data_IF_739827260925
#
_entry.id   IF_739827260925
#
_cell.length_a   1.000
_cell.length_b   1.000
_cell.length_c   1.000
_cell.angle_alpha   90.00
_cell.angle_beta   90.00
_cell.angle_gamma   90.00
#
_symmetry.space_group_name_H-M   'P 1'
#
loop_
_entity.id
_entity.type
_entity.pdbx_description
1 polymer ?
#
# COMPACT_ATOMS: atom_id res chain seq x y z
N UNK A 1 21.34 41.00 19.77
CA UNK A 1 19.74 40.88 18.55
C UNK A 1 19.78 39.58 18.01
N UNK A 2 18.88 38.64 17.70
CA UNK A 2 19.12 37.43 17.37
C UNK A 2 17.55 37.77 16.03
N UNK A 3 18.33 37.14 14.78
CA UNK A 3 18.04 37.21 13.84
C UNK A 3 16.01 36.25 13.89
N UNK A 4 15.49 36.67 13.30
CA UNK A 4 13.77 35.74 13.26
C UNK A 4 14.46 34.53 12.52
N UNK A 5 14.46 33.15 13.32
CA UNK A 5 14.28 31.95 12.24
C UNK A 5 13.12 31.89 11.29
N UNK A 6 13.31 31.27 9.87
CA UNK A 6 12.67 31.14 9.07
C UNK A 6 11.28 30.33 8.69
N UNK A 7 10.43 30.54 9.26
CA UNK A 7 9.23 29.43 9.42
C UNK A 7 9.47 28.84 8.28
N UNK A 8 9.49 27.51 8.68
CA UNK A 8 9.30 26.33 6.92
C UNK A 8 8.00 26.48 6.23
N UNK A 9 8.45 25.66 5.07
CA UNK A 9 6.81 26.07 3.88
C UNK A 9 5.41 25.30 4.89
N UNK A 10 5.89 24.76 5.82
CA UNK A 10 3.99 24.35 6.21
C UNK A 10 3.43 25.34 7.52
N UNK A 11 4.48 26.05 7.60
CA UNK A 11 3.24 27.43 8.40
C UNK A 11 2.05 27.66 8.56
N UNK A 12 1.92 27.70 6.99
CA UNK A 12 0.30 28.49 7.06
C UNK A 12 -1.01 27.46 6.67
N UNK A 13 -0.22 25.95 6.57
CA UNK A 13 -0.97 24.90 6.15
C UNK A 13 -1.10 25.00 8.01
N UNK A 14 -0.66 24.28 8.55
CA UNK A 14 -0.43 23.94 10.07
C UNK A 14 -1.47 25.23 10.45
N UNK A 15 -1.84 26.35 10.72
CA UNK A 15 -2.73 27.30 11.01
C UNK A 15 -4.03 26.89 10.48
N UNK A 16 -4.45 27.12 9.66
CA UNK A 16 -5.17 26.48 8.93
C UNK A 16 -5.77 25.34 9.74
N UNK A 17 -4.56 24.04 9.59
CA UNK A 17 -5.29 22.74 10.05
C UNK A 17 -5.81 23.02 11.96
N UNK A 18 -4.93 23.62 12.29
CA UNK A 18 -5.33 24.17 13.67
C UNK A 18 -6.67 24.85 13.66
N UNK A 19 -7.02 25.80 12.94
CA UNK A 19 -8.01 26.66 12.89
C UNK A 19 -9.14 25.65 12.92
N UNK A 20 -9.13 24.79 12.25
CA UNK A 20 -10.62 23.53 12.00
C UNK A 20 -10.46 22.81 13.08
N UNK A 21 -8.92 22.25 13.87
CA UNK A 21 -9.55 21.63 14.66
C UNK A 21 -9.93 21.79 16.02
N UNK A 22 -10.19 23.63 15.93
CA UNK A 22 -11.04 23.94 17.10
C UNK A 22 -12.58 23.73 16.63
N UNK A 23 -12.75 23.91 15.40
CA UNK A 23 -14.40 23.81 15.14
C UNK A 23 -14.97 22.18 15.34
N UNK A 24 -14.30 21.38 14.91
CA UNK A 24 -14.81 20.17 14.42
C UNK A 24 -14.51 18.65 15.90
N UNK A 25 -14.03 19.18 16.88
CA UNK A 25 -13.65 17.89 17.89
C UNK A 25 -14.36 18.06 19.05
N UNK A 26 -14.76 17.10 19.76
CA UNK A 26 -15.54 17.08 21.38
C UNK A 26 -14.38 17.56 22.20
N UNK A 27 -12.82 17.65 22.12
CA UNK A 27 -12.05 18.13 22.62
C UNK A 27 -10.76 18.77 21.25
N UNK A 28 -10.55 20.21 21.69
CA UNK A 28 -9.72 20.96 20.56
C UNK A 28 -8.41 20.06 20.59
N UNK A 29 -8.05 19.50 21.47
CA UNK A 29 -6.69 18.72 21.57
C UNK A 29 -6.80 17.29 20.83
N UNK A 30 -7.55 16.49 20.96
CA UNK A 30 -7.75 15.58 19.93
C UNK A 30 -7.20 15.80 18.41
N UNK A 31 -7.99 17.02 17.73
CA UNK A 31 -7.92 17.08 16.52
C UNK A 31 -6.57 17.76 15.97
N UNK A 32 -6.13 18.86 17.04
CA UNK A 32 -4.60 19.45 17.13
C UNK A 32 -3.72 17.96 16.64
N UNK A 33 -4.14 17.24 18.11
CA UNK A 33 -2.77 16.30 17.83
C UNK A 33 -2.87 15.34 16.67
N UNK A 34 -3.90 14.99 15.63
CA UNK A 34 -3.71 14.38 14.32
C UNK A 34 -3.22 15.36 13.76
N UNK A 35 -3.62 16.71 13.29
CA UNK A 35 -3.28 17.57 12.66
C UNK A 35 -1.47 17.98 12.91
N UNK A 36 -1.33 18.24 13.62
CA UNK A 36 0.21 18.37 14.13
C UNK A 36 0.95 17.03 13.52
N UNK A 37 0.34 16.02 13.71
CA UNK A 37 1.17 14.98 13.77
C UNK A 37 1.21 14.54 12.29
N UNK A 38 0.03 14.82 11.34
CA UNK A 38 0.41 14.72 9.74
C UNK A 38 1.18 15.64 9.80
N UNK A 39 1.79 16.56 10.02
CA UNK A 39 2.91 17.66 10.07
C UNK A 39 4.16 17.26 10.37
N UNK A 40 4.22 16.82 11.20
CA UNK A 40 5.25 15.68 11.91
C UNK A 40 5.83 14.85 10.76
N UNK A 41 4.84 13.88 10.48
CA UNK A 41 4.83 12.70 9.59
C UNK A 41 5.49 12.92 8.21
N UNK A 42 5.10 14.39 7.92
CA UNK A 42 5.46 15.00 6.64
C UNK A 42 7.20 15.24 6.45
N UNK A 43 7.08 15.70 7.78
CA UNK A 43 8.79 16.18 8.10
C UNK A 43 9.28 15.09 8.28
N UNK A 44 9.10 14.05 8.76
CA UNK A 44 9.87 13.23 9.36
C UNK A 44 10.67 12.47 8.03
N UNK A 45 9.18 11.69 7.33
CA UNK A 45 9.52 11.84 5.70
C UNK A 45 10.01 11.62 4.87
N UNK A 46 10.45 12.94 4.96
CA UNK A 46 10.76 13.99 3.80
C UNK A 46 12.43 14.08 4.21
N UNK A 47 12.46 14.39 5.58
CA UNK A 47 14.30 14.03 6.15
C UNK A 47 14.86 13.04 5.50
N UNK A 48 14.29 11.63 5.57
CA UNK A 48 15.19 10.71 5.35
C UNK A 48 15.82 10.48 3.69
N UNK A 49 17.03 10.66 3.61
CA UNK A 49 18.23 10.04 2.97
C UNK A 49 17.66 9.95 1.62
N UNK A 50 17.34 8.05 1.72
CA UNK A 50 16.66 7.05 1.15
C UNK A 50 15.19 8.05 0.53
N UNK A 51 15.04 8.60 -0.80
CA UNK A 51 13.60 8.78 -0.95
C UNK A 51 12.46 8.24 -0.94
N UNK A 52 11.72 8.78 -0.13
CA UNK A 52 10.82 7.81 -0.13
C UNK A 52 9.52 7.97 -1.16
N UNK A 53 9.19 7.21 -1.94
CA UNK A 53 8.08 8.06 -3.30
C UNK A 53 6.42 7.21 -2.95
N UNK A 54 5.96 7.83 -1.88
CA UNK A 54 4.14 7.45 -1.96
C UNK A 54 3.32 6.99 -3.30
N UNK A 55 2.71 5.91 -3.13
CA UNK A 55 1.64 5.91 -4.10
C UNK A 55 0.52 5.30 -3.34
N UNK A 56 -0.70 5.53 -4.38
CA UNK A 56 -1.81 5.27 -4.15
C UNK A 56 -1.76 3.87 -4.99
N UNK A 57 -1.74 2.51 -5.13
CA UNK A 57 -2.02 1.43 -5.58
C UNK A 57 -2.92 1.58 -6.49
N UNK A 58 -2.76 1.45 -8.00
CA UNK A 58 -3.39 1.36 -9.49
C UNK A 58 -4.00 2.77 -9.45
N UNK A 59 -3.36 3.99 -8.27
CA UNK A 59 -3.90 5.55 -9.18
C UNK A 59 -2.85 5.96 -10.31
N UNK A 60 -3.76 6.38 -11.64
CA UNK A 60 -2.91 7.04 -12.58
C UNK A 60 -2.35 8.04 -12.30
N UNK A 61 -2.39 8.84 -11.65
CA UNK A 61 -2.00 10.45 -10.58
C UNK A 61 -0.52 9.97 -10.06
N UNK A 62 0.18 8.59 -9.36
CA UNK A 62 0.72 8.25 -9.04
C UNK A 62 1.86 7.74 -9.89
N UNK A 63 1.05 6.62 -11.33
CA UNK A 63 1.72 6.35 -12.20
C UNK A 63 2.66 7.37 -13.26
N UNK A 64 1.94 9.02 -12.93
CA UNK A 64 2.33 10.12 -14.15
C UNK A 64 3.04 10.66 -13.14
N UNK A 65 3.27 10.84 -11.92
CA UNK A 65 4.41 11.57 -11.46
C UNK A 65 5.30 10.71 -10.94
N UNK A 66 5.47 9.02 -11.23
CA UNK A 66 6.39 7.92 -10.53
C UNK A 66 7.29 8.04 -12.44
N UNK A 67 6.82 8.17 -13.12
CA UNK A 67 7.45 8.53 -14.66
C UNK A 67 8.14 9.96 -14.67
N UNK A 68 7.30 10.74 -14.33
CA UNK A 68 8.27 12.16 -14.05
C UNK A 68 9.26 11.94 -13.82
N UNK A 69 9.33 11.19 -11.99
CA UNK A 69 10.57 11.37 -11.16
C UNK A 69 11.62 10.60 -11.42
N UNK A 70 11.16 9.51 -12.03
CA UNK A 70 12.13 8.32 -12.53
C UNK A 70 13.07 9.01 -13.82
N UNK A 71 12.49 9.73 -14.91
CA UNK A 71 12.89 10.60 -15.65
C UNK A 71 14.19 11.98 -15.16
N UNK A 72 14.20 12.36 -13.96
CA UNK A 72 14.89 13.18 -13.39
C UNK A 72 15.85 12.93 -12.64
N UNK A 73 15.41 12.02 -11.44
CA UNK A 73 15.98 11.24 -10.43
C UNK A 73 16.95 10.09 -11.11
N UNK A 74 16.79 9.35 -12.11
CA UNK A 74 17.34 8.45 -12.79
C UNK A 74 18.24 7.53 -11.49
N UNK A 75 17.12 6.91 -10.46
CA UNK A 75 17.67 6.11 -9.77
C UNK A 75 18.73 4.74 -10.28
N UNK A 76 19.40 4.16 -9.44
CA UNK A 76 20.64 3.00 -9.52
C UNK A 76 19.88 2.05 -8.84
N UNK A 77 19.13 2.39 -7.63
CA UNK A 77 18.28 1.22 -6.75
C UNK A 77 16.54 1.32 -6.73
N UNK A 78 15.96 0.76 -6.82
CA UNK A 78 14.31 0.94 -6.68
C UNK A 78 14.17 -0.21 -5.66
N UNK A 79 14.12 0.42 -4.28
CA UNK A 79 13.40 -0.69 -3.49
C UNK A 79 11.25 -0.73 -3.74
N UNK A 80 10.97 -1.87 -4.06
CA UNK A 80 9.15 -1.78 -4.43
C UNK A 80 8.61 -2.50 -2.95
N UNK A 81 7.79 -2.31 -2.44
CA UNK A 81 6.65 -2.81 -1.80
C UNK A 81 5.88 -3.47 -2.46
N UNK A 82 6.36 -4.43 -2.67
CA UNK A 82 6.00 -6.04 -3.10
C UNK A 82 6.64 -7.17 -2.41
N UNK A 83 6.20 -8.43 -2.38
CA UNK A 83 6.09 -9.43 -1.67
C UNK A 83 7.45 -9.88 -2.24
N UNK A 84 8.65 -10.42 -1.54
CA UNK A 84 9.96 -10.57 -1.99
C UNK A 84 10.16 -11.69 -2.70
N UNK A 85 9.41 -12.59 -2.69
CA UNK A 85 9.22 -13.62 -3.54
C UNK A 85 8.68 -14.03 -4.97
N UNK A 86 7.99 -12.55 -4.86
CA UNK A 86 7.54 -12.26 -6.28
C UNK A 86 8.39 -11.93 -7.26
N UNK A 87 9.60 -11.70 -6.84
CA UNK A 87 10.64 -10.85 -7.73
C UNK A 87 10.54 -11.63 -9.14
N UNK A 88 10.89 -13.20 -8.62
CA UNK A 88 11.25 -13.83 -10.29
C UNK A 88 10.10 -13.85 -11.46
N UNK A 89 8.98 -13.18 -10.93
CA UNK A 89 7.64 -13.03 -11.91
C UNK A 89 7.80 -11.94 -12.80
N UNK A 90 8.46 -10.86 -12.16
CA UNK A 90 9.03 -9.75 -13.13
C UNK A 90 8.85 -9.68 -14.55
N UNK A 91 10.10 -10.25 -14.73
CA UNK A 91 10.79 -10.02 -15.82
C UNK A 91 9.90 -10.70 -16.69
N UNK A 92 8.67 -11.77 -16.60
CA UNK A 92 7.50 -12.38 -17.43
C UNK A 92 6.53 -11.21 -17.59
N UNK A 93 6.48 -9.95 -17.19
CA UNK A 93 5.55 -8.85 -17.58
C UNK A 93 5.52 -8.62 -18.76
N UNK A 94 7.03 -8.64 -19.45
CA UNK A 94 7.46 -8.07 -21.37
C UNK A 94 6.84 -8.88 -21.61
N UNK A 95 5.74 -10.25 -21.71
CA UNK A 95 5.48 -11.43 -22.09
C UNK A 95 3.95 -11.43 -21.95
N UNK A 96 3.36 -10.04 -21.13
CA UNK A 96 1.75 -9.98 -20.74
C UNK A 96 1.43 -9.06 -21.32
N UNK A 97 0.25 -9.05 -21.64
CA UNK A 97 -0.91 -7.77 -21.91
C UNK A 97 -1.63 -7.36 -20.33
N UNK A 98 -1.53 -6.59 -19.95
CA UNK A 98 -2.16 -5.68 -19.09
C UNK A 98 -3.71 -5.69 -19.11
N UNK A 99 -4.14 -5.99 -17.98
CA UNK A 99 -4.13 -5.66 -16.50
C UNK A 99 -3.75 -7.45 -16.34
N UNK A 100 -2.70 -7.81 -15.75
CA UNK A 100 -2.16 -8.74 -14.70
C UNK A 100 -2.38 -8.99 -13.41
N UNK A 101 -2.09 -10.06 -12.74
CA UNK A 101 -1.74 -10.25 -11.24
C UNK A 101 -0.42 -11.06 -11.22
N UNK A 102 0.18 -10.48 -10.09
CA UNK A 102 1.35 -11.80 -9.68
C UNK A 102 0.41 -12.19 -8.75
N UNK A 103 1.01 -13.82 -8.92
CA UNK A 103 0.19 -14.80 -8.14
C UNK A 103 0.99 -15.74 -7.26
N UNK A 104 0.92 -16.02 -6.14
CA UNK A 104 1.67 -17.14 -5.15
C UNK A 104 0.22 -18.30 -5.20
N UNK A 105 0.64 -19.15 -4.77
CA UNK A 105 -0.74 -19.69 -4.31
C UNK A 105 -0.16 -21.19 -3.64
N UNK A 106 -0.16 -21.71 -2.88
CA UNK A 106 0.16 -23.45 -2.02
C UNK A 106 -1.03 -23.82 -1.54
N UNK A 107 -1.19 -25.32 -2.45
CA UNK A 107 -2.17 -26.52 -1.69
C UNK A 107 -2.02 -27.64 -0.74
N UNK A 108 -0.15 -27.61 -0.69
CA UNK A 108 0.46 -28.00 0.30
C UNK A 108 1.06 -26.87 1.44
N UNK A 109 0.40 -26.83 2.33
CA UNK A 109 0.49 -26.62 3.62
C UNK A 109 1.64 -27.00 4.35
N UNK A 110 2.89 -26.70 5.07
CA UNK A 110 3.36 -27.15 6.70
C UNK A 110 4.23 -26.00 6.81
N UNK A 111 3.29 -26.33 8.11
CA UNK A 111 3.26 -24.95 9.33
C UNK A 111 2.49 -24.06 9.39
N UNK A 112 1.59 -23.98 8.31
CA UNK A 112 0.00 -23.49 8.50
C UNK A 112 -0.73 -23.85 9.01
N UNK A 113 -2.31 -23.79 9.37
CA UNK A 113 -3.03 -24.33 9.76
C UNK A 113 -3.66 -25.11 8.43
N UNK A 114 -4.03 -26.28 8.51
CA UNK A 114 -4.27 -27.00 7.32
C UNK A 114 -5.55 -26.67 6.44
N UNK A 115 -6.50 -26.30 7.49
CA UNK A 115 -7.80 -25.20 7.22
C UNK A 115 -7.65 -23.94 6.86
N UNK A 116 -6.45 -23.71 6.45
CA UNK A 116 -6.64 -22.43 5.92
C UNK A 116 -6.57 -22.36 3.99
N UNK A 117 -6.11 -23.96 3.79
CA UNK A 117 -5.69 -24.00 2.41
C UNK A 117 -7.16 -24.33 1.37
N UNK A 118 -6.62 -23.67 0.24
CA UNK A 118 -5.47 -23.55 -0.48
C UNK A 118 -5.38 -22.03 0.18
N UNK A 119 -4.05 -21.20 0.34
CA UNK A 119 -3.23 -20.20 0.45
C UNK A 119 -3.30 -19.09 -1.49
N UNK A 120 -3.58 -18.26 -1.06
CA UNK A 120 -3.47 -17.39 -2.65
C UNK A 120 -2.77 -15.90 -2.29
N UNK A 121 -1.68 -15.36 -2.69
CA UNK A 121 -1.30 -13.80 -2.57
C UNK A 121 -1.71 -13.66 -4.15
N UNK A 122 -2.22 -12.05 -4.38
CA UNK A 122 -2.28 -11.51 -5.46
C UNK A 122 -1.98 -10.04 -5.15
N UNK A 123 -1.32 -9.85 -6.04
CA UNK A 123 -0.29 -8.24 -6.65
C UNK A 123 -1.06 -8.33 -7.99
N UNK A 124 -2.32 -7.58 -8.13
CA UNK A 124 -2.68 -6.69 -9.58
C UNK A 124 -1.57 -5.80 -10.15
N UNK A 125 -1.22 -5.91 -11.47
CA UNK A 125 -0.30 -4.63 -11.86
C UNK A 125 -1.08 -4.29 -13.19
N UNK A 126 -1.21 -3.20 -13.18
CA UNK A 126 -1.74 -2.38 -14.15
C UNK A 126 -1.24 -1.11 -15.34
N UNK A 127 -1.05 -0.96 -16.22
CA UNK A 127 -0.15 0.41 -16.55
C UNK A 127 -0.44 1.58 -15.91
N UNK A 128 -1.71 1.56 -15.33
CA UNK A 128 -1.98 2.71 -14.69
C UNK A 128 -1.25 2.88 -13.15
N UNK A 129 -0.37 2.51 -12.92
CA UNK A 129 0.30 2.15 -11.62
C UNK A 129 1.73 2.42 -11.43
N UNK A 130 1.85 3.03 -10.22
CA UNK A 130 3.13 3.67 -9.95
C UNK A 130 4.58 2.74 -9.72
N UNK A 131 4.04 1.46 -9.09
CA UNK A 131 5.15 -0.22 -8.96
C UNK A 131 4.79 -0.28 -10.53
N UNK A 132 4.27 -0.93 -11.63
CA UNK A 132 4.95 -0.72 -13.03
C UNK A 132 5.58 -0.23 -13.83
N UNK A 133 5.29 1.03 -13.76
CA UNK A 133 6.32 1.99 -13.68
C UNK A 133 7.94 2.18 -13.48
N UNK A 134 7.80 1.73 -11.96
CA UNK A 134 9.05 2.12 -11.33
C UNK A 134 9.77 -0.04 -11.84
N UNK A 135 9.15 -0.86 -12.06
CA UNK A 135 9.54 -2.19 -12.43
C UNK A 135 9.71 -2.33 -13.96
N UNK A 136 8.91 -1.48 -14.84
CA UNK A 136 9.35 -1.50 -16.06
C UNK A 136 10.58 -0.55 -16.79
N UNK A 137 11.13 0.74 -15.52
CA UNK A 137 11.98 1.59 -15.61
C UNK A 137 13.62 0.22 -15.48
N UNK A 138 13.27 -0.26 -14.22
CA UNK A 138 14.53 -0.98 -13.95
C UNK A 138 14.71 -2.24 -14.56
N UNK A 139 13.55 -3.05 -15.55
CA UNK A 139 14.02 -4.08 -16.63
C UNK A 139 14.42 -3.47 -17.79
N UNK A 140 14.12 -2.18 -17.76
CA UNK A 140 14.31 -1.75 -19.20
C UNK A 140 15.93 -0.75 -18.92
N UNK A 141 16.35 -0.05 -18.01
CA UNK A 141 17.21 0.66 -18.08
C UNK A 141 18.95 -0.29 -17.32
N UNK A 142 19.80 -0.15 -17.95
CA UNK A 142 20.87 -1.19 -17.60
C UNK A 142 21.37 -1.03 -16.84
N UNK A 143 21.93 -1.30 -15.57
CA UNK A 143 22.73 -1.52 -14.24
C UNK A 143 21.41 -1.07 -13.30
N UNK A 144 20.04 -0.58 -13.21
CA UNK A 144 19.30 -0.20 -12.20
C UNK A 144 18.76 -1.65 -11.85
N UNK A 145 18.83 -1.89 -10.45
CA UNK A 145 18.56 -3.07 -9.80
C UNK A 145 16.89 -2.38 -9.55
N UNK A 146 16.37 -3.87 -8.97
CA UNK A 146 14.95 -3.32 -8.40
C UNK A 146 15.31 -4.62 -7.29
N UNK A 147 14.76 -3.96 -6.27
CA UNK A 147 14.27 -4.82 -4.97
C UNK A 147 13.00 -5.06 -4.50
N UNK A 148 12.79 -6.44 -3.99
CA UNK A 148 11.33 -6.04 -3.31
C UNK A 148 11.65 -6.01 -1.65
N UNK A 149 11.07 -5.59 -1.36
CA UNK A 149 11.12 -5.25 0.37
C UNK A 149 9.83 -5.74 1.26
N UNK A 150 8.57 -5.82 0.80
CA UNK A 150 8.06 -6.38 1.81
C UNK A 150 8.15 -7.86 2.03
N UNK A 151 7.20 -8.12 2.71
CA UNK A 151 7.09 -9.57 3.50
C UNK A 151 6.96 -10.83 2.49
N UNK A 152 7.64 -11.97 2.65
CA UNK A 152 7.24 -12.83 1.80
C UNK A 152 5.88 -13.42 1.71
N UNK A 153 5.37 -14.31 0.50
CA UNK A 153 4.56 -14.92 0.56
C UNK A 153 3.66 -15.29 2.09
N UNK A 154 4.78 -16.49 2.13
CA UNK A 154 4.65 -17.01 3.65
C UNK A 154 4.38 -16.10 4.67
N UNK A 155 4.81 -15.01 4.86
CA UNK A 155 4.78 -14.37 6.01
C UNK A 155 3.51 -13.35 6.03
N UNK A 156 2.49 -13.63 4.49
CA UNK A 156 1.43 -12.65 4.89
C UNK A 156 0.21 -13.08 5.83
N UNK A 157 0.63 -14.41 5.93
CA UNK A 157 -0.09 -15.74 6.68
C UNK A 157 0.08 -16.11 7.91
N UNK A 158 1.93 -16.38 8.15
CA UNK A 158 2.50 -16.22 9.28
C UNK A 158 2.16 -15.08 10.59
N UNK A 159 1.82 -14.10 9.84
CA UNK A 159 1.35 -12.71 10.80
C UNK A 159 -0.48 -12.33 11.30
N UNK A 160 -0.74 -13.39 10.33
CA UNK A 160 -2.48 -14.08 10.68
C UNK A 160 -2.71 -14.28 12.24
N UNK A 161 -3.94 -13.89 12.98
CA UNK A 161 -4.04 -14.60 14.85
C UNK A 161 -4.61 -16.02 13.81
N UNK A 162 -3.97 -17.32 14.67
CA UNK A 162 -3.96 -18.56 15.00
C UNK A 162 -5.01 -19.18 15.29
N UNK A 163 -6.26 -17.85 15.74
CA UNK A 163 -7.50 -18.52 15.94
C UNK A 163 -8.50 -19.21 14.81
N UNK A 164 -9.29 -20.33 15.06
CA UNK A 164 -10.27 -20.66 14.48
C UNK A 164 -11.32 -20.08 13.40
N UNK A 165 -11.74 -19.08 14.25
CA UNK A 165 -12.92 -17.97 14.02
C UNK A 165 -12.07 -16.66 12.75
N UNK A 166 -10.49 -16.51 12.82
CA UNK A 166 -9.58 -15.48 12.54
C UNK A 166 -9.38 -15.58 10.42
N UNK A 167 -10.60 -15.80 10.29
CA UNK A 167 -10.43 -15.15 8.64
C UNK A 167 -9.55 -14.49 8.34
N UNK A 168 -9.43 -14.54 6.88
CA UNK A 168 -8.10 -13.44 6.83
C UNK A 168 -8.66 -12.26 6.43
N UNK A 169 -8.75 -10.96 6.36
CA UNK A 169 -8.82 -9.39 5.73
C UNK A 169 -9.00 -9.89 4.09
N UNK A 170 -10.08 -10.07 3.92
CA UNK A 170 -9.80 -10.07 2.25
C UNK A 170 -10.53 -11.07 1.76
N UNK A 171 -10.33 -12.47 2.55
CA UNK A 171 -11.53 -13.60 2.22
C UNK A 171 -12.77 -13.49 1.56
N UNK A 172 -13.44 -13.57 0.46
CA UNK A 172 -14.64 -13.43 0.13
C UNK A 172 -15.80 -14.42 1.50
N UNK A 173 -16.68 -14.07 1.37
CA UNK A 173 -17.47 -14.97 2.40
C UNK A 173 -18.16 -15.92 1.43
N UNK A 174 -18.11 -17.18 1.57
CA UNK A 174 -18.87 -18.23 0.94
C UNK A 174 -20.33 -17.83 0.58
N UNK A 175 -21.05 -17.23 -0.94
CA UNK A 175 -22.11 -16.75 -1.28
C UNK A 175 -22.94 -18.08 -0.78
N UNK A 176 -23.86 -17.78 0.28
CA UNK A 176 -24.77 -18.64 0.46
C UNK A 176 -26.01 -19.04 -0.23
N UNK A 177 -25.72 -18.51 -1.82
CA UNK A 177 -26.78 -18.91 -2.59
C UNK A 177 -26.16 -19.97 -3.85
N UNK A 178 -25.53 -20.67 -3.08
CA UNK A 178 -25.59 -22.14 -4.27
C UNK A 178 -26.21 -23.11 -3.88
N UNK A 179 -27.87 -22.86 -4.27
CA UNK A 179 -28.17 -23.87 -4.61
C UNK A 179 -28.26 -25.20 -5.19
N UNK A 180 -27.92 -26.25 -5.51
CA UNK A 180 -27.98 -27.54 -5.85
C UNK A 180 -26.34 -28.18 -6.60
N UNK A 181 -26.31 -29.07 -6.52
CA UNK A 181 -24.86 -29.87 -6.74
C UNK A 181 -25.18 -29.75 -8.21
N UNK A 182 -24.32 -28.99 -8.74
CA UNK A 182 -23.84 -29.77 -10.13
C UNK A 182 -21.93 -29.81 -10.46
N UNK A 183 -21.58 -30.92 -11.26
CA UNK A 183 -20.66 -31.56 -11.17
C UNK A 183 -19.42 -30.44 -11.58
N UNK A 184 -19.06 -29.04 -11.51
CA UNK A 184 -18.66 -27.83 -12.07
C UNK A 184 -18.02 -27.09 -10.58
N UNK A 185 -18.37 -27.75 -9.41
CA UNK A 185 -18.28 -27.18 -8.36
C UNK A 185 -16.62 -27.76 -7.47
N UNK A 186 -15.69 -28.71 -7.91
CA UNK A 186 -15.05 -28.91 -6.97
C UNK A 186 -13.37 -28.80 -7.90
N UNK A 187 -13.66 -27.47 -8.81
CA UNK A 187 -11.94 -26.41 -8.92
C UNK A 187 -11.68 -25.53 -8.56
N UNK A 188 -12.60 -24.69 -8.00
CA UNK A 188 -12.75 -23.53 -7.28
C UNK A 188 -13.27 -24.08 -5.72
N UNK A 189 -11.88 -24.78 -5.26
CA UNK A 189 -11.41 -25.03 -3.97
C UNK A 189 -11.47 -23.48 -3.13
N UNK A 190 -11.80 -23.51 -1.70
CA UNK A 190 -11.69 -22.17 -1.33
C UNK A 190 -10.80 -21.45 -0.46
N UNK A 191 -10.31 -20.75 -1.83
CA UNK A 191 -9.06 -20.22 -1.55
C UNK A 191 -9.13 -18.91 -1.01
N UNK A 192 -8.25 -18.83 0.55
CA UNK A 192 -7.85 -18.10 1.02
C UNK A 192 -6.61 -17.04 0.62
N UNK A 193 -7.31 -15.84 0.04
CA UNK A 193 -6.83 -14.60 -0.33
C UNK A 193 -6.75 -13.15 -0.03
N UNK A 194 -5.54 -12.79 0.20
CA UNK A 194 -4.89 -11.67 0.29
C UNK A 194 -4.42 -10.50 -0.99
N UNK A 195 -4.96 -9.46 -0.77
CA UNK A 195 -4.94 -8.42 -1.70
C UNK A 195 -3.95 -7.44 -1.10
N UNK A 196 -3.10 -6.61 -1.82
CA UNK A 196 -2.05 -6.04 -1.51
C UNK A 196 -2.73 -4.27 -2.24
N UNK A 197 -2.27 -3.68 -1.01
CA UNK A 197 -2.60 -2.05 -1.30
C UNK A 197 -3.72 -1.12 -1.29
N UNK A 198 -4.61 -1.86 -1.17
CA UNK A 198 -5.77 -0.64 -0.38
C UNK A 198 -6.53 0.42 0.02
N UNK A 199 -6.09 1.29 0.02
CA UNK A 199 -6.48 2.58 0.64
C UNK A 199 -7.89 2.96 0.98
N UNK A 200 -8.60 1.79 1.60
CA UNK A 200 -9.86 2.54 1.87
C UNK A 200 -9.89 3.32 3.54
N UNK A 201 -10.66 4.20 3.84
CA UNK A 201 -11.26 4.56 4.85
C UNK A 201 -11.57 3.40 5.50
N UNK A 202 -10.77 2.96 6.73
CA UNK A 202 -12.25 2.29 7.60
C UNK A 202 -12.71 2.16 9.06
N UNK A 203 -13.58 3.52 8.54
CA UNK A 203 -14.76 4.35 8.49
C UNK A 203 -15.52 4.43 7.96
N UNK A 204 -16.98 4.20 8.36
CA UNK A 204 -18.14 4.37 7.22
C UNK A 204 -18.96 5.49 7.84
N UNK A 205 -18.66 6.24 8.88
CA UNK A 205 -19.42 8.14 9.06
C UNK A 205 -18.15 8.82 8.74
N UNK A 206 -16.87 8.45 8.25
CA UNK A 206 -15.75 9.70 7.57
C UNK A 206 -15.99 9.65 6.10
N UNK A 207 -16.05 8.36 5.54
CA UNK A 207 -16.82 7.72 4.32
C UNK A 207 -17.96 9.04 4.04
N UNK A 208 -18.98 8.53 4.75
CA UNK A 208 -19.72 9.07 4.54
C UNK A 208 -20.16 10.63 4.33
N UNK A 209 -19.35 10.99 5.40
CA UNK A 209 -19.04 12.45 5.66
C UNK A 209 -18.01 13.70 4.44
N UNK A 210 -17.02 12.96 3.70
CA UNK A 210 -16.72 13.16 3.01
C UNK A 210 -17.44 13.05 1.45
N UNK A 211 -18.36 12.49 0.85
CA UNK A 211 -19.02 11.80 0.41
C UNK A 211 -20.32 12.91 0.54
N UNK A 212 -20.54 13.28 1.54
CA UNK A 212 -22.01 14.47 1.79
C UNK A 212 -21.20 15.66 1.07
N UNK A 213 -20.01 16.19 1.97
CA UNK A 213 -19.58 17.20 1.70
C UNK A 213 -18.52 17.48 0.38
N UNK A 214 -18.12 16.44 -0.32
CA UNK A 214 -18.10 16.37 -1.71
C UNK A 214 -19.18 16.57 -2.71
N UNK A 215 -20.22 16.50 -2.56
CA UNK A 215 -21.58 16.08 -3.06
C UNK A 215 -21.37 15.36 -4.23
N UNK A 216 -20.59 14.17 -3.77
CA UNK A 216 -20.67 12.95 -4.66
C UNK A 216 -21.30 11.39 -4.03
N UNK A 217 -21.62 9.95 -4.83
CA UNK A 217 -22.49 9.33 -4.06
C UNK A 217 -21.56 7.99 -3.69
N UNK A 218 -20.20 8.07 -4.65
CA UNK A 218 -19.38 6.95 -4.23
C UNK A 218 -17.90 7.30 -4.11
N UNK A 219 -17.23 6.94 -3.28
CA UNK A 219 -15.54 6.69 -2.82
C UNK A 219 -14.58 7.07 -4.04
N UNK A 220 -14.76 6.52 -5.29
CA UNK A 220 -14.02 6.45 -6.35
C UNK A 220 -14.19 7.54 -6.85
N UNK A 221 -15.70 8.16 -6.84
CA UNK A 221 -15.89 10.07 -7.47
C UNK A 221 -14.99 10.85 -6.47
N UNK A 222 -15.35 10.78 -5.50
CA UNK A 222 -14.54 11.46 -4.32
C UNK A 222 -13.33 11.66 -4.30
N UNK A 223 -12.64 10.26 -4.71
CA UNK A 223 -10.71 10.15 -4.82
C UNK A 223 -10.85 10.41 -5.77
N UNK A 224 -11.40 10.47 -7.39
CA UNK A 224 -10.89 11.17 -8.62
C UNK A 224 -10.96 12.72 -8.56
N UNK A 225 -12.02 12.87 -8.40
CA UNK A 225 -12.07 14.65 -7.65
C UNK A 225 -10.97 15.23 -7.14
N UNK A 226 -11.10 14.20 -5.82
CA UNK A 226 -10.21 15.35 -4.87
C UNK A 226 -8.92 14.99 -4.77
N UNK A 227 -7.89 13.72 -5.43
CA UNK A 227 -6.94 13.11 -5.35
C UNK A 227 -6.45 13.02 -6.22
N UNK A 228 -7.05 12.44 -7.37
CA UNK A 228 -6.13 11.99 -8.48
C UNK A 228 -6.10 13.00 -9.56
N UNK A 229 -6.90 14.21 -10.08
CA UNK A 229 -7.05 15.01 -10.46
C UNK A 229 -6.23 15.96 -10.15
N UNK A 230 -6.08 16.18 -8.58
CA UNK A 230 -5.38 17.46 -8.33
C UNK A 230 -3.61 17.15 -8.33
N UNK A 231 -3.56 15.73 -8.16
CA UNK A 231 -2.29 15.31 -8.17
C UNK A 231 -1.54 14.73 -9.99
N UNK A 232 -2.50 14.49 -10.79
CA UNK A 232 -1.94 14.08 -11.97
C UNK A 232 -0.94 15.46 -12.52
N UNK A 233 -1.14 17.16 -12.23
CA UNK A 233 -0.12 17.83 -12.54
C UNK A 233 0.86 18.59 -11.44
N UNK A 234 0.74 17.85 -10.08
CA UNK A 234 1.48 18.51 -9.28
C UNK A 234 3.05 18.15 -9.88
N UNK A 235 3.50 19.28 -9.42
CA UNK A 235 5.49 18.97 -8.96
C UNK A 235 5.38 17.76 -8.09
N UNK A 236 6.63 17.64 -8.26
CA UNK A 236 7.11 16.30 -7.25
C UNK A 236 7.15 16.45 -5.64
N UNK A 237 7.19 17.89 -5.54
CA UNK A 237 7.73 18.35 -3.80
C UNK A 237 6.29 18.56 -3.12
N UNK A 238 4.77 18.93 -4.05
CA UNK A 238 3.49 19.00 -3.72
C UNK A 238 3.29 16.93 -3.42
N UNK A 239 3.68 16.74 -4.70
CA UNK A 239 2.69 15.35 -5.00
C UNK A 239 2.76 14.41 -3.75
N UNK A 240 4.90 14.63 -3.67
CA UNK A 240 4.93 13.44 -2.47
C UNK A 240 4.50 14.02 -1.07
N UNK A 241 4.58 15.14 -0.58
CA UNK A 241 3.77 16.09 0.56
C UNK A 241 2.60 15.96 0.99
N UNK A 242 1.59 15.75 0.16
CA UNK A 242 0.21 15.53 -0.41
C UNK A 242 0.04 14.19 -0.37
N UNK A 243 0.56 13.08 -0.62
CA UNK A 243 0.55 11.63 -1.03
C UNK A 243 1.29 10.92 0.78
N UNK A 244 2.21 11.43 1.26
CA UNK A 244 2.47 11.45 2.85
C UNK A 244 1.34 11.76 3.56
N UNK A 245 1.03 13.30 3.71
CA UNK A 245 -0.69 13.44 4.49
C UNK A 245 -1.31 12.82 4.23
N UNK A 246 -2.13 11.76 3.35
CA UNK A 246 -3.06 11.43 3.05
C UNK A 246 -2.84 10.16 3.83
N UNK A 247 -1.33 9.50 3.71
CA UNK A 247 -1.35 8.14 4.40
C UNK A 247 -1.30 8.40 6.05
N UNK A 248 -0.95 10.12 6.63
CA UNK A 248 -0.51 9.91 7.65
C UNK A 248 -2.47 10.26 8.21
N UNK A 249 -3.02 10.45 7.26
CA UNK A 249 -4.33 10.94 7.76
C UNK A 249 -4.98 9.89 8.00
N UNK A 250 -5.02 8.38 6.86
CA UNK A 250 -5.54 7.23 7.14
C UNK A 250 -4.98 6.42 8.39
N UNK A 251 -3.74 6.72 8.96
CA UNK A 251 -3.29 5.84 9.88
C UNK A 251 -3.70 6.31 11.14
N UNK A 252 -3.85 7.49 11.19
CA UNK A 252 -4.55 8.53 12.38
C UNK A 252 -5.47 8.47 12.13
N UNK A 253 -7.28 7.94 11.64
CA UNK A 253 -8.20 8.24 11.45
C UNK A 253 -8.63 6.53 12.00
N UNK A 254 -7.71 5.86 11.24
CA UNK A 254 -8.20 4.11 11.53
C UNK A 254 -8.77 4.04 12.98
N UNK A 255 -10.04 2.89 12.90
CA UNK A 255 -10.36 2.58 14.32
C UNK A 255 -9.24 1.39 14.91
N UNK A 256 -9.38 1.70 16.36
CA UNK A 256 -8.64 0.94 17.55
C UNK A 256 -9.12 -0.27 17.24
N UNK A 257 -7.87 -1.06 16.28
CA UNK A 257 -8.12 -2.38 16.23
C UNK A 257 -6.62 -2.77 16.07
N UNK A 258 -5.90 -2.58 16.90
CA UNK A 258 -4.72 -2.78 17.28
C UNK A 258 -4.07 -3.73 16.60
N UNK A 259 -4.41 -5.20 16.30
CA UNK A 259 -4.16 -6.11 15.28
C UNK A 259 -3.63 -5.83 13.89
N UNK A 260 -4.60 -4.89 13.63
CA UNK A 260 -4.28 -4.47 12.28
C UNK A 260 -3.03 -3.20 12.14
N UNK A 261 -2.80 -2.63 13.03
CA UNK A 261 -1.60 -1.74 13.09
C UNK A 261 -0.60 -2.33 13.50
N UNK A 262 -0.96 -3.52 14.25
CA UNK A 262 0.41 -3.81 14.56
C UNK A 262 0.82 -4.81 13.06
N UNK A 263 0.45 -5.62 12.46
CA UNK A 263 0.37 -5.86 11.55
C UNK A 263 1.20 -5.27 10.28
N UNK A 264 0.72 -4.40 10.38
CA UNK A 264 1.43 -2.98 9.61
C UNK A 264 2.67 -2.52 9.72
N UNK A 265 2.84 -1.94 10.85
CA UNK A 265 4.06 -2.17 11.69
C UNK A 265 4.96 -2.84 11.79
N UNK A 266 4.85 -4.18 11.66
CA UNK A 266 5.87 -5.62 11.32
C UNK A 266 5.99 -5.19 9.92
N UNK A 267 5.27 -5.24 8.72
CA UNK A 267 5.48 -4.74 7.02
C UNK A 267 6.41 -3.65 7.49
N UNK A 268 6.43 -2.50 8.36
CA UNK A 268 7.43 -1.27 7.84
C UNK A 268 8.46 -1.84 8.69
N UNK A 269 8.30 -2.65 9.72
CA UNK A 269 10.06 -2.86 10.55
C UNK A 269 10.53 -3.87 9.14
N UNK A 270 10.60 -4.93 8.93
CA UNK A 270 10.36 -5.58 7.48
C UNK A 270 11.35 -5.03 6.53
N UNK A 271 10.53 -4.09 6.05
CA UNK A 271 10.85 -3.46 4.80
C UNK A 271 11.81 -2.38 5.15
N UNK A 272 11.93 -1.72 6.05
CA UNK A 272 13.13 -1.31 7.03
C UNK A 272 14.72 -2.10 6.72
N UNK A 273 14.03 -2.69 7.61
CA UNK A 273 15.04 -3.83 7.81
C UNK A 273 15.76 -4.50 6.15
N UNK A 274 14.87 -4.77 5.57
CA UNK A 274 15.49 -5.42 4.12
C UNK A 274 16.17 -3.81 3.55
N UNK A 275 15.83 -3.21 3.41
CA UNK A 275 16.58 -2.19 2.74
C UNK A 275 18.07 -1.68 3.32
N UNK A 276 18.14 -1.80 4.95
CA UNK A 276 19.34 -1.37 5.46
C UNK A 276 20.26 -2.53 5.49
N UNK A 277 19.78 -3.91 5.01
CA UNK A 277 20.49 -5.05 5.13
C UNK A 277 21.31 -4.65 3.45
N UNK A 278 20.30 -4.55 2.65
CA UNK A 278 20.57 -4.39 1.02
C UNK A 278 21.85 -3.15 0.94
N UNK A 279 21.65 -2.03 1.52
CA UNK A 279 22.38 -0.84 1.92
C UNK A 279 23.78 -1.25 2.44
N UNK A 280 23.50 -1.86 3.41
CA UNK A 280 25.06 -2.98 4.08
C UNK A 280 25.57 -3.47 2.85
N UNK A 281 25.09 -4.01 2.21
CA UNK A 281 25.45 -5.10 1.37
C UNK A 281 26.12 -4.27 -0.08
N UNK A 282 25.23 -3.31 -0.62
CA UNK A 282 25.74 -2.81 -1.12
C UNK A 282 26.53 -1.51 -1.48
N UNK A 283 27.37 -1.56 -2.06
CA UNK A 283 28.21 0.33 -2.14
C UNK A 283 27.37 1.39 -2.41
N UNK A 284 26.12 1.13 -2.67
CA UNK A 284 25.15 2.33 -3.30
C UNK A 284 25.00 3.06 -2.44
N UNK A 285 25.23 4.47 -2.72
CA UNK A 285 24.60 6.08 -1.87
C UNK A 285 23.27 5.74 -1.91
N UNK A 286 22.51 5.64 -0.89
CA UNK A 286 21.23 6.55 -0.44
C UNK A 286 20.37 7.22 -1.96
N UNK A 287 21.25 8.33 -2.12
CA UNK A 287 20.46 9.39 -2.65
C UNK A 287 20.08 9.02 -4.33
N UNK A 288 20.86 7.90 -4.42
CA UNK A 288 20.77 7.54 -6.01
C UNK A 288 19.32 6.16 -5.74
N UNK A 289 19.19 6.06 -4.50
CA UNK A 289 18.32 4.87 -4.47
C UNK A 289 16.38 5.27 -4.28
N UNK A 290 15.47 4.74 -4.80
CA UNK A 290 14.48 5.41 -4.72
C UNK A 290 13.53 4.32 -4.13
N UNK A 291 12.54 4.40 -2.90
CA UNK A 291 11.90 3.66 -2.10
C UNK A 291 10.56 3.61 -2.75
N UNK A 292 9.46 2.91 -3.37
CA UNK A 292 8.25 2.90 -3.73
C UNK A 292 7.33 2.25 -2.80
N UNK A 293 6.42 2.73 -1.82
CA UNK A 293 5.57 2.32 -1.09
C UNK A 293 4.46 2.91 -1.10
N UNK A 294 3.47 2.38 -0.40
CA UNK A 294 1.83 2.33 -0.24
C UNK A 294 2.03 3.88 0.60
N UNK A 295 1.46 4.91 0.19
CA UNK A 295 1.42 5.81 1.06
C UNK A 295 1.06 5.94 2.64
N UNK A 296 0.22 5.06 2.98
CA UNK A 296 0.44 4.31 4.25
C UNK A 296 1.77 4.51 5.12
N UNK A 297 2.37 3.54 4.50
CA UNK A 297 3.68 3.21 5.02
C UNK A 297 4.71 4.10 4.66
N UNK A 298 4.70 5.37 3.97
CA UNK A 298 5.47 6.60 3.80
C UNK A 298 5.61 6.56 5.27
N UNK A 299 4.14 7.36 5.86
CA UNK A 299 4.53 8.16 7.40
C UNK A 299 4.47 6.37 8.41
N UNK A 300 5.09 6.03 8.42
CA UNK A 300 5.35 4.83 8.94
C UNK A 300 5.93 5.54 10.52
N UNK A 301 5.88 4.80 11.69
CA UNK A 301 6.31 5.54 13.21
C UNK A 301 6.70 4.87 13.23
N UNK A 302 7.18 3.08 12.92
CA UNK A 302 8.06 2.49 13.26
C UNK A 302 9.53 2.60 14.42
N UNK A 303 10.31 2.19 14.98
CA UNK A 303 11.71 2.73 15.60
C UNK A 303 12.27 2.32 14.37
N UNK A 304 12.48 1.57 13.22
CA UNK A 304 13.24 1.12 12.26
C UNK A 304 13.01 2.46 11.34
N UNK A 305 12.17 3.21 11.58
CA UNK A 305 11.80 3.94 10.10
C UNK A 305 13.32 4.81 10.09
N UNK A 306 13.79 5.10 8.53
CA UNK A 306 14.44 5.33 8.30
C UNK A 306 16.13 4.63 8.25
N UNK A 307 17.00 5.63 7.22
CA UNK A 307 18.65 4.78 7.63
C UNK A 307 19.15 5.43 9.06
N UNK A 308 19.06 6.12 9.13
CA UNK A 308 19.93 6.90 10.52
C UNK A 308 19.19 6.40 12.18
N UNK A 309 18.27 5.43 12.14
CA UNK A 309 17.97 4.62 13.53
C UNK A 309 18.91 3.85 13.85
N UNK A 310 19.19 3.87 14.80
CA UNK A 310 19.62 3.18 16.03
C UNK A 310 19.07 1.94 16.69
N UNK A 311 17.86 1.91 16.54
CA UNK A 311 17.13 0.65 16.83
C UNK A 311 17.31 -0.77 15.77
N UNK A 312 17.69 -1.78 17.16
CA UNK A 312 17.65 -3.20 16.47
C UNK A 312 16.78 -3.04 15.18
N UNK A 313 17.72 -3.99 14.05
CA UNK A 313 16.91 -4.98 13.02
C UNK A 313 15.79 -5.65 13.57
N UNK A 314 14.89 -5.47 12.76
CA UNK A 314 13.55 -6.66 13.35
C UNK A 314 13.56 -7.87 13.09
N UNK A 315 13.43 -8.80 13.82
CA UNK A 315 13.99 -10.16 14.36
C UNK A 315 12.96 -11.24 12.25
N UNK A 316 13.62 -10.91 12.05
CA UNK A 316 12.29 -11.85 10.91
C UNK A 316 12.51 -13.25 10.98
N UNK A 317 11.22 -14.22 11.28
CA UNK A 317 11.10 -15.23 10.96
C UNK A 317 11.56 -15.65 9.90
N UNK A 318 11.88 -17.22 10.26
CA UNK A 318 12.10 -17.95 9.00
C UNK A 318 10.73 -18.23 8.60
N UNK A 319 10.61 -18.30 6.87
CA UNK A 319 9.50 -19.33 6.41
C UNK A 319 8.91 -20.55 6.84
N UNK A 320 8.03 -20.83 6.69
CA UNK A 320 7.42 -22.56 7.14
C UNK A 320 7.86 -23.08 5.46
N UNK A 321 7.96 -24.26 6.03
CA UNK A 321 7.65 -25.75 5.01
C UNK A 321 7.11 -25.33 3.47
N UNK A 322 5.87 -24.53 3.66
CA UNK A 322 4.73 -24.61 3.27
C UNK A 322 5.78 -24.31 1.11
N UNK A 323 5.18 -25.13 0.05
CA UNK A 323 5.16 -24.91 -1.07
C UNK A 323 4.48 -24.08 -1.68
N UNK A 324 5.45 -23.06 -1.60
CA UNK A 324 4.76 -22.21 -3.05
C UNK A 324 4.63 -22.08 -4.45
N UNK A 325 3.28 -21.64 -5.22
CA UNK A 325 3.69 -21.93 -6.58
C UNK A 325 3.51 -20.49 -7.22
N UNK A 326 4.18 -20.14 -8.09
CA UNK A 326 4.13 -18.45 -8.58
C UNK A 326 3.50 -19.04 -10.06
N UNK A 327 3.03 -17.48 -10.21
CA UNK A 327 2.46 -17.08 -11.50
C UNK A 327 1.83 -16.14 -11.96
N UNK A 328 2.09 -15.77 -13.29
CA UNK A 328 1.06 -14.82 -13.75
C UNK A 328 -0.52 -15.01 -14.01
N UNK A 329 -1.26 -14.72 -13.62
CA UNK A 329 -2.71 -14.57 -14.06
C UNK A 329 -3.11 -13.50 -14.52
N UNK A 330 -4.45 -13.27 -15.57
CA UNK A 330 -4.65 -12.24 -16.69
C UNK A 330 -5.40 -11.77 -15.10
N UNK A 331 -6.01 -10.35 -14.97
CA UNK A 331 -6.54 -9.69 -14.26
C UNK A 331 -7.58 -8.89 -14.77
N UNK A 332 -8.67 -8.80 -14.72
CA UNK A 332 -9.45 -8.07 -14.65
C UNK A 332 -9.50 -6.55 -14.95
N UNK A 333 -9.43 -5.80 -15.53
CA UNK A 333 -9.36 -4.00 -15.44
C UNK A 333 -10.35 -3.65 -14.72
N UNK A 334 -10.44 -4.28 -13.24
CA UNK A 334 -11.62 -3.43 -12.37
C UNK A 334 -10.77 -2.77 -11.15
N UNK A 335 -9.70 -1.89 -11.30
CA UNK A 335 -9.61 -0.86 -9.70
C UNK A 335 -11.19 -0.57 -9.75
N UNK A 336 -11.79 -0.33 -10.67
CA UNK A 336 -13.47 0.65 -10.45
C UNK A 336 -13.90 -0.62 -9.92
N UNK A 337 -14.20 -1.89 -9.89
CA UNK A 337 -15.02 -3.00 -9.09
C UNK A 337 -15.24 -2.89 -7.72
N UNK A 338 -14.02 -2.71 -7.33
CA UNK A 338 -13.69 -3.40 -5.89
C UNK A 338 -14.06 -1.67 -5.01
N UNK A 339 -13.73 -0.33 -6.04
CA UNK A 339 -14.85 0.98 -5.11
C UNK A 339 -15.91 1.14 -5.79
N UNK A 340 -16.53 0.59 -6.36
CA UNK A 340 -18.01 0.10 -6.66
C UNK A 340 -18.29 -1.01 -6.40
N UNK A 341 -19.63 -1.13 -5.28
CA UNK A 341 -20.08 -2.02 -4.70
C UNK A 341 -21.65 -1.85 -5.69
N UNK A 342 -21.38 -3.03 -6.94
CA UNK A 342 -22.86 -3.07 -7.64
C UNK A 342 -23.37 -4.64 -7.29
N UNK A 343 -24.11 -4.28 -6.10
CA UNK A 343 -25.07 -5.69 -6.78
C UNK A 343 -25.91 -5.49 -8.06
N UNK A 344 -25.45 -7.09 -8.61
CA UNK A 344 -26.40 -6.94 -9.79
C UNK A 344 -27.75 -6.42 -10.25
N UNK A 345 -28.01 -5.51 -10.49
CA UNK A 345 -29.54 -5.66 -11.22
C UNK A 345 -29.77 -6.43 -11.89
N UNK A 346 -30.76 -7.68 -11.36
CA UNK A 346 -31.06 -8.49 -11.94
C UNK A 346 -32.51 -7.92 -12.85
N UNK A 347 -32.16 -7.78 -14.66
CA UNK A 347 -33.53 -7.03 -15.32
C UNK A 347 -34.16 -8.44 -14.85
N UNK A 348 -35.53 -7.82 -14.74
CA UNK A 348 -36.71 -8.94 -14.44
C UNK A 348 -37.10 -9.23 -15.73
N UNK A 349 -37.50 -10.69 -16.29
CA UNK A 349 -37.87 -10.41 -17.46
C UNK A 349 -39.48 -10.43 -17.60
N UNK A 350 -39.63 -9.73 -18.81
CA UNK A 350 -41.00 -9.53 -19.22
C UNK A 350 -42.46 -10.57 -19.29
#
# INVERSE_FOLDING_TARGET
MTAPTAGGSFTGLRQQLTAAAAAFADSPDALAGILTGMVDDVDRALAVPLEIFPVCHHSPASALAMVRRLREKQPRVIYLELCEDLQPLLGELGNCRLPVAVQAFASELDGHPREWGPLSVVAPITEASAEYQAIVYALETPGVELVLVDRSTDHVFQWLPHTPEARPDGALPASEEAGRPGDDAALHGDAVGVEIGDLRPGFAELEAHLLHHGKVRHWSEWWDQYVEQPLADADHDTYRQVMVLIGSLFRRLRPARPERLDRDEERERYMWTRMREHLAASDVDPGHCLYVCGAFHAASQVEQFGLTSDAPAYEISPRTGTRWRYGLIPSSAAPHKFLTGHAALRGRPS
#
